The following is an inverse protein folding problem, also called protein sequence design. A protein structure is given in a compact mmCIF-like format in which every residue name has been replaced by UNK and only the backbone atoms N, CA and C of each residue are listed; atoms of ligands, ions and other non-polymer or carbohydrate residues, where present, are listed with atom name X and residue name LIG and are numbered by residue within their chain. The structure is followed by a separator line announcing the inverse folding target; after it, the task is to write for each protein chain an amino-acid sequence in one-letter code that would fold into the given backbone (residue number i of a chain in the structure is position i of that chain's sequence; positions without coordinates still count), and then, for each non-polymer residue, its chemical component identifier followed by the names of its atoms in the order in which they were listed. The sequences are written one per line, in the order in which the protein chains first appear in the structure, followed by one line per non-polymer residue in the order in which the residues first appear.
data_IF_537787981698
#
_entry.id   IF_537787981698
#
_cell.length_a   1.000
_cell.length_b   1.000
_cell.length_c   1.000
_cell.angle_alpha   90.00
_cell.angle_beta   90.00
_cell.angle_gamma   90.00
#
_symmetry.space_group_name_H-M   'P 1'
#
loop_
_entity.id
_entity.type
_entity.pdbx_description
1 polymer ?
#
# COMPACT_ATOMS: atom_id res chain seq x y z
N UNK A 1 10.55 -18.46 -1.05
CA UNK A 1 10.66 -20.05 -1.07
C UNK A 1 12.31 -20.46 -2.31
N UNK A 2 12.48 -19.47 -3.29
CA UNK A 2 13.62 -19.74 -4.22
C UNK A 2 14.64 -19.85 -3.33
N UNK A 3 15.20 -18.89 -2.82
CA UNK A 3 16.74 -18.64 -1.96
C UNK A 3 16.99 -19.92 -1.14
N UNK A 4 15.72 -20.35 -0.34
CA UNK A 4 15.74 -21.43 0.56
C UNK A 4 15.92 -22.54 -0.35
N UNK A 5 15.10 -22.86 -1.12
CA UNK A 5 15.06 -24.15 -1.71
C UNK A 5 16.24 -24.12 -2.86
N UNK A 6 16.71 -23.32 -3.51
CA UNK A 6 18.53 -23.67 -4.33
C UNK A 6 19.42 -23.19 -3.01
N UNK A 7 19.17 -23.14 -1.84
CA UNK A 7 20.22 -23.65 -0.49
C UNK A 7 20.62 -25.03 -0.60
N UNK A 8 18.84 -25.56 -0.08
CA UNK A 8 18.77 -26.78 0.54
C UNK A 8 18.80 -27.92 -0.55
N UNK A 9 18.34 -27.92 -1.79
CA UNK A 9 18.77 -28.47 -2.42
C UNK A 9 19.97 -28.63 -3.66
N UNK A 10 20.05 -27.80 -3.82
CA UNK A 10 22.07 -27.06 -4.68
C UNK A 10 21.27 -27.93 -5.73
N UNK A 11 22.54 -29.04 -6.49
CA UNK A 11 22.35 -29.07 -7.72
C UNK A 11 21.33 -30.27 -8.06
N UNK A 12 20.40 -30.62 -6.94
CA UNK A 12 19.64 -31.98 -7.57
C UNK A 12 18.12 -31.29 -7.91
N UNK A 13 18.21 -29.74 -8.03
CA UNK A 13 16.94 -29.33 -8.56
C UNK A 13 17.26 -28.16 -9.32
N UNK A 14 16.85 -28.00 -10.56
CA UNK A 14 16.93 -26.59 -11.24
C UNK A 14 15.81 -25.90 -10.84
N UNK A 15 15.96 -24.63 -11.05
CA UNK A 15 14.68 -23.50 -9.63
C UNK A 15 14.67 -22.83 -11.06
N UNK A 16 13.23 -22.29 -11.49
CA UNK A 16 12.78 -21.18 -12.45
C UNK A 16 12.10 -20.65 -11.95
N UNK A 17 12.70 -19.07 -11.46
CA UNK A 17 11.72 -17.84 -10.68
C UNK A 17 11.30 -17.17 -11.80
N UNK A 18 9.79 -16.94 -11.64
CA UNK A 18 9.08 -16.05 -13.05
C UNK A 18 8.71 -14.79 -12.06
N UNK A 19 8.79 -13.43 -12.28
CA UNK A 19 8.27 -12.66 -12.32
C UNK A 19 8.10 -11.52 -13.42
N UNK A 20 7.22 -10.44 -12.92
CA UNK A 20 7.03 -9.90 -14.20
C UNK A 20 7.67 -8.66 -14.01
N UNK A 21 8.49 -8.45 -13.00
CA UNK A 21 9.36 -7.38 -12.07
C UNK A 21 10.75 -7.71 -12.43
N UNK A 22 11.97 -7.57 -12.75
CA UNK A 22 13.49 -7.52 -12.43
C UNK A 22 13.60 -7.56 -11.14
N UNK A 23 13.06 -6.94 -10.12
CA UNK A 23 12.88 -6.64 -8.34
C UNK A 23 12.26 -7.27 -7.91
N UNK A 24 12.22 -7.59 -6.21
CA UNK A 24 11.63 -7.87 -5.32
C UNK A 24 11.68 -6.53 -4.60
N UNK A 25 9.92 -6.01 -4.36
CA UNK A 25 9.50 -5.30 -3.80
C UNK A 25 9.90 -6.54 -1.96
N UNK A 26 10.38 -4.98 -1.33
CA UNK A 26 9.43 -5.50 0.14
C UNK A 26 8.21 -4.64 0.46
N UNK A 27 7.14 -5.72 0.25
CA UNK A 27 5.89 -5.05 0.84
C UNK A 27 5.29 -4.48 1.86
N UNK A 28 6.12 -5.10 2.73
CA UNK A 28 6.21 -4.18 4.10
C UNK A 28 6.57 -3.09 4.72
N UNK A 29 7.05 -2.53 3.67
CA UNK A 29 7.75 -1.07 3.79
C UNK A 29 7.39 -0.60 2.67
N UNK A 30 5.87 -0.41 1.60
CA UNK A 30 6.12 0.02 0.60
C UNK A 30 4.93 1.64 1.69
N UNK A 31 4.46 1.46 3.21
CA UNK A 31 4.16 2.62 3.53
C UNK A 31 4.75 3.69 3.78
N UNK A 32 6.42 3.48 3.88
CA UNK A 32 7.44 3.95 4.26
C UNK A 32 7.67 4.98 2.92
N UNK A 33 8.04 4.41 1.88
CA UNK A 33 8.12 5.23 0.18
C UNK A 33 6.60 6.07 0.01
N UNK A 34 5.10 5.65 0.64
CA UNK A 34 4.20 6.51 0.60
C UNK A 34 4.06 7.46 1.22
N UNK A 35 4.46 7.66 2.54
CA UNK A 35 4.64 8.66 3.61
C UNK A 35 5.80 9.74 3.19
N UNK A 36 6.60 8.96 2.01
CA UNK A 36 7.97 9.94 1.86
C UNK A 36 9.40 10.01 2.56
N UNK A 37 9.22 8.65 3.72
CA UNK A 37 10.26 8.27 4.42
C UNK A 37 11.71 7.98 3.97
N UNK A 38 11.57 7.21 3.15
CA UNK A 38 12.52 6.34 2.27
C UNK A 38 13.04 6.52 0.80
N UNK A 39 13.84 6.81 -0.03
CA UNK A 39 13.52 6.50 -1.12
C UNK A 39 13.04 5.60 -1.58
N UNK A 40 12.53 5.72 -3.00
CA UNK A 40 11.42 3.94 -3.62
C UNK A 40 12.68 3.05 -4.12
N UNK A 41 14.08 2.85 -4.27
CA UNK A 41 15.17 2.16 -4.64
C UNK A 41 15.54 1.60 -3.41
N UNK A 42 15.10 1.84 -2.05
CA UNK A 42 15.86 1.32 -0.81
C UNK A 42 15.04 0.44 -0.57
N UNK A 43 13.57 -0.04 -1.18
CA UNK A 43 13.03 -0.93 -0.92
C UNK A 43 12.95 -2.14 -2.36
N UNK A 44 13.67 -1.92 -3.17
CA UNK A 44 13.45 -2.56 -4.51
C UNK A 44 14.75 -3.85 -4.41
N UNK A 45 14.39 -4.79 -4.50
CA UNK A 45 16.05 -5.67 -4.39
C UNK A 45 16.09 -6.55 -6.07
N UNK A 46 17.01 -6.03 -6.17
CA UNK A 46 17.60 -6.72 -7.84
C UNK A 46 17.74 -8.37 -7.67
N UNK A 47 16.90 -9.06 -8.46
CA UNK A 47 16.69 -10.23 -8.49
C UNK A 47 18.37 -10.88 -8.74
N UNK A 48 18.83 -10.58 -9.79
CA UNK A 48 20.06 -10.84 -10.76
C UNK A 48 20.91 -10.57 -9.81
N UNK A 49 20.91 -9.69 -9.05
CA UNK A 49 21.92 -9.36 -8.01
C UNK A 49 21.82 -10.20 -6.81
N UNK A 50 20.45 -10.45 -6.74
CA UNK A 50 20.28 -11.85 -5.55
C UNK A 50 20.71 -12.87 -5.76
N UNK A 51 20.38 -13.30 -6.63
CA UNK A 51 20.91 -14.92 -7.26
C UNK A 51 21.78 -15.29 -7.69
N UNK A 52 22.87 -14.21 -8.50
CA UNK A 52 23.79 -13.94 -8.70
C UNK A 52 24.67 -15.31 -8.86
N UNK A 53 24.70 -15.58 -7.33
CA UNK A 53 26.00 -16.81 -7.08
C UNK A 53 25.14 -18.17 -7.12
N UNK A 54 23.36 -18.46 -7.38
CA UNK A 54 22.84 -19.83 -7.29
C UNK A 54 22.76 -19.96 -8.76
N UNK A 55 23.76 -21.09 -8.95
CA UNK A 55 24.05 -21.54 -10.23
C UNK A 55 22.85 -22.55 -11.00
N UNK A 56 21.94 -22.83 -9.89
CA UNK A 56 20.81 -23.88 -10.25
C UNK A 56 19.38 -22.95 -10.10
N UNK A 57 19.35 -21.40 -10.03
CA UNK A 57 18.56 -20.36 -10.45
C UNK A 57 17.98 -19.92 -11.56
N UNK A 58 17.26 -19.77 -12.72
CA UNK A 58 17.25 -19.42 -13.88
C UNK A 58 15.90 -18.41 -13.35
N UNK A 59 16.28 -16.93 -14.00
CA UNK A 59 15.29 -15.95 -13.69
C UNK A 59 14.77 -15.59 -14.56
N UNK A 60 13.58 -15.55 -14.89
CA UNK A 60 12.61 -15.23 -16.11
C UNK A 60 11.93 -13.84 -15.50
N UNK A 61 11.99 -12.78 -16.24
CA UNK A 61 11.68 -11.55 -16.11
C UNK A 61 10.00 -11.97 -17.10
N UNK A 62 9.12 -12.00 -17.40
CA UNK A 62 8.02 -12.20 -17.97
C UNK A 62 6.40 -12.16 -17.26
N UNK A 63 5.70 -12.57 -17.59
CA UNK A 63 4.29 -12.52 -16.91
C UNK A 63 3.96 -13.57 -17.49
N UNK A 64 2.92 -14.35 -16.28
CA UNK A 64 2.56 -15.51 -16.07
C UNK A 64 1.12 -15.21 -16.93
N UNK A 65 0.57 -16.07 -18.31
CA UNK A 65 -0.48 -16.06 -18.39
C UNK A 65 -1.35 -17.47 -18.62
N UNK A 66 -0.95 -18.19 -17.83
CA UNK A 66 -1.60 -19.54 -18.10
C UNK A 66 -0.70 -20.90 -17.47
N UNK A 67 -1.92 -21.45 -16.86
CA UNK A 67 -0.77 -22.80 -15.67
C UNK A 67 -1.80 -23.93 -16.31
N UNK A 68 -1.28 -25.15 -17.10
CA UNK A 68 -2.25 -25.85 -17.19
C UNK A 68 -1.18 -27.37 -15.73
N UNK A 69 -2.30 -27.61 -15.14
CA UNK A 69 -1.86 -28.71 -14.10
C UNK A 69 -1.69 -29.84 -14.37
N UNK A 70 -2.38 -30.67 -15.66
CA UNK A 70 -2.50 -31.49 -16.00
C UNK A 70 -1.01 -31.75 -17.07
N UNK A 71 -0.66 -30.96 -17.49
CA UNK A 71 0.48 -31.34 -18.61
C UNK A 71 1.46 -30.85 -17.58
N UNK A 72 2.02 -30.23 -16.44
CA UNK A 72 2.56 -29.43 -15.93
C UNK A 72 3.42 -28.41 -16.44
N UNK A 73 2.62 -27.77 -17.17
CA UNK A 73 2.79 -26.14 -18.32
C UNK A 73 2.88 -24.72 -17.60
N UNK A 74 3.66 -24.48 -17.51
CA UNK A 74 3.41 -22.59 -17.03
C UNK A 74 3.44 -21.71 -18.39
N UNK A 75 2.48 -21.36 -18.69
CA UNK A 75 2.52 -20.42 -20.18
C UNK A 75 3.09 -19.13 -19.68
N UNK A 76 3.90 -17.85 -20.07
CA UNK A 76 4.21 -17.10 -19.97
C UNK A 76 3.60 -16.05 -21.35
N UNK A 77 4.12 -14.56 -21.55
CA UNK A 77 3.52 -14.16 -22.74
C UNK A 77 4.92 -14.65 -23.93
N UNK A 78 6.14 -14.79 -23.37
CA UNK A 78 7.50 -14.79 -24.08
C UNK A 78 7.61 -16.29 -24.19
N UNK A 79 7.22 -17.53 -23.68
CA UNK A 79 7.20 -18.93 -23.42
C UNK A 79 6.48 -19.75 -22.59
N UNK A 80 6.59 -20.80 -22.73
CA UNK A 80 6.51 -21.99 -21.89
C UNK A 80 7.23 -22.36 -20.62
N UNK A 81 7.08 -23.30 -19.75
CA UNK A 81 8.12 -23.75 -18.90
C UNK A 81 7.05 -25.11 -18.22
N UNK A 82 7.70 -26.28 -18.55
CA UNK A 82 7.50 -27.67 -17.38
C UNK A 82 7.59 -27.40 -16.56
N UNK A 83 7.72 -28.56 -15.76
CA UNK A 83 7.52 -27.79 -13.85
C UNK A 83 7.59 -29.76 -13.47
N UNK A 84 8.15 -30.36 -12.58
CA UNK A 84 7.70 -31.34 -11.91
C UNK A 84 6.95 -30.38 -10.72
N UNK A 85 7.38 -29.26 -9.90
CA UNK A 85 6.78 -28.84 -8.82
C UNK A 85 6.78 -27.34 -9.10
N UNK A 86 5.26 -27.07 -8.81
CA UNK A 86 4.88 -25.46 -8.60
C UNK A 86 4.50 -24.94 -7.69
N UNK A 87 5.37 -23.82 -7.10
CA UNK A 87 5.11 -22.69 -6.14
C UNK A 87 4.01 -21.50 -6.67
N UNK A 88 3.46 -21.03 -6.49
CA UNK A 88 2.82 -20.18 -6.65
C UNK A 88 2.74 -19.08 -5.42
N UNK A 89 3.36 -18.12 -5.37
CA UNK A 89 3.74 -16.99 -5.20
C UNK A 89 2.98 -15.60 -5.51
N UNK A 90 2.07 -15.42 -6.16
CA UNK A 90 2.03 -13.97 -6.50
C UNK A 90 1.21 -13.13 -5.86
N UNK A 91 0.86 -13.70 -4.76
CA UNK A 91 0.45 -12.58 -3.98
C UNK A 91 -1.24 -12.22 -4.01
N UNK A 92 -1.61 -11.44 -3.82
CA UNK A 92 -3.24 -10.98 -3.86
C UNK A 92 -3.81 -10.27 -4.44
N UNK A 93 -4.62 -9.37 -4.80
CA UNK A 93 -4.91 -7.73 -5.13
C UNK A 93 -6.19 -7.20 -3.94
N UNK A 94 -6.15 -6.13 -3.85
CA UNK A 94 -6.27 -5.03 -3.05
C UNK A 94 -8.11 -5.52 -3.36
N UNK A 95 -9.44 -5.47 -2.15
CA UNK A 95 -10.88 -5.73 -2.19
C UNK A 95 -11.30 -4.74 -1.73
N UNK A 96 -11.74 -4.19 -2.57
CA UNK A 96 -12.51 -2.85 -2.18
C UNK A 96 -14.04 -2.94 -1.64
N UNK A 97 -14.09 -4.42 -1.84
CA UNK A 97 -15.60 -4.88 -1.31
C UNK A 97 -16.88 -4.32 -2.25
N UNK A 98 -16.36 -4.04 -3.18
CA UNK A 98 -17.74 -3.57 -4.13
C UNK A 98 -18.11 -1.69 -3.97
N UNK A 99 -17.25 -1.47 -3.34
CA UNK A 99 -17.63 0.07 -2.55
C UNK A 99 -17.52 0.46 -3.78
N UNK A 100 -18.35 1.93 -4.08
CA UNK A 100 -18.65 2.83 -5.40
C UNK A 100 -17.86 3.43 -5.07
N UNK A 101 -16.31 3.99 -6.65
CA UNK A 101 -15.67 5.25 -6.40
C UNK A 101 -14.35 4.90 -6.23
N UNK A 102 -14.05 3.78 -5.75
CA UNK A 102 -13.00 3.22 -4.73
C UNK A 102 -12.09 3.08 -5.94
N UNK A 103 -12.32 2.43 -6.54
CA UNK A 103 -10.93 2.02 -8.31
C UNK A 103 -10.85 3.58 -9.14
N UNK A 104 -11.55 4.48 -8.93
CA UNK A 104 -11.65 5.21 -9.56
C UNK A 104 -11.27 6.78 -8.71
N UNK A 105 -11.49 7.02 -7.46
CA UNK A 105 -11.01 7.64 -6.81
C UNK A 105 -10.14 7.77 -5.53
N UNK A 106 -10.24 6.02 -5.59
CA UNK A 106 -9.31 6.07 -4.07
C UNK A 106 -7.42 5.55 -4.57
N UNK A 107 -6.70 5.18 -3.45
CA UNK A 107 -5.73 5.00 -3.58
C UNK A 107 -5.71 3.31 -2.65
N UNK A 108 -4.82 2.74 -3.80
CA UNK A 108 -4.39 1.32 -2.61
C UNK A 108 -3.19 1.42 -2.22
N UNK A 109 -2.77 0.84 -1.16
CA UNK A 109 -1.49 0.74 -1.02
C UNK A 109 -1.02 -0.81 -1.19
N UNK A 110 -0.53 -1.78 -2.21
CA UNK A 110 -0.49 -2.85 -2.41
C UNK A 110 0.74 -2.92 -3.05
N UNK A 111 1.15 -1.92 -4.29
CA UNK A 111 2.49 -2.44 -5.29
C UNK A 111 3.10 -0.86 -5.14
N UNK A 112 4.23 -1.35 -5.61
CA UNK A 112 5.58 0.01 -5.84
C UNK A 112 4.76 0.85 -6.33
N UNK A 113 4.29 0.63 -7.67
CA UNK A 113 3.54 1.54 -8.41
C UNK A 113 2.38 2.70 -7.63
N UNK A 114 1.66 2.19 -6.30
CA UNK A 114 0.64 2.52 -5.55
C UNK A 114 1.25 3.33 -4.51
N UNK A 115 2.52 3.18 -3.97
CA UNK A 115 3.04 4.00 -3.29
C UNK A 115 3.48 5.30 -3.62
N UNK A 116 3.77 5.08 -4.65
CA UNK A 116 4.56 6.06 -5.53
C UNK A 116 3.73 7.29 -5.93
N UNK A 117 2.56 6.72 -6.91
CA UNK A 117 1.01 7.55 -6.91
C UNK A 117 0.68 8.03 -5.63
N UNK A 118 0.77 7.81 -4.06
CA UNK A 118 0.63 8.17 -3.26
C UNK A 118 1.30 9.10 -2.81
N UNK A 119 2.10 8.89 -2.70
CA UNK A 119 3.26 9.88 -2.14
C UNK A 119 2.99 11.55 -3.59
N UNK A 120 2.84 11.22 -4.41
CA UNK A 120 3.21 12.10 -5.34
C UNK A 120 1.61 12.51 -5.51
N UNK A 121 0.66 12.02 -5.35
CA UNK A 121 -0.51 12.92 -5.12
C UNK A 121 -0.92 13.51 -4.06
N UNK A 122 -0.46 13.15 -2.74
CA UNK A 122 0.06 14.05 -1.63
C UNK A 122 0.77 14.97 -1.51
N UNK A 123 1.21 15.03 -1.86
CA UNK A 123 3.01 16.21 -2.54
C UNK A 123 1.93 17.04 -3.30
N UNK A 124 1.39 17.33 -4.91
CA UNK A 124 0.69 17.69 -5.44
C UNK A 124 -0.34 18.79 -4.89
N UNK A 125 -1.29 17.77 -4.08
CA UNK A 125 -2.50 18.11 -3.29
C UNK A 125 -2.16 19.09 -1.83
N UNK A 126 -0.87 18.83 -1.32
CA UNK A 126 -0.93 19.92 -0.26
C UNK A 126 -0.01 21.10 -1.42
N UNK A 127 1.00 21.20 -2.59
CA UNK A 127 1.16 22.48 -2.54
C UNK A 127 -0.25 22.68 -3.93
N UNK A 128 -0.82 22.54 -3.93
CA UNK A 128 -2.29 23.38 -4.63
C UNK A 128 -2.61 23.86 -3.36
N UNK A 129 -2.96 23.03 -2.28
CA UNK A 129 -3.96 23.60 -0.87
C UNK A 129 -2.79 24.90 -0.84
N UNK A 130 -2.13 25.53 -0.60
CA UNK A 130 -0.97 26.09 0.28
C UNK A 130 -1.38 27.49 -0.76
N UNK A 131 -1.94 27.48 -2.11
CA UNK A 131 -2.11 28.68 -2.94
C UNK A 131 -3.58 28.49 -3.50
N UNK A 132 -4.49 27.75 -2.12
CA UNK A 132 -5.94 27.81 -2.72
C UNK A 132 -6.68 28.69 -1.69
N UNK A 133 -7.21 29.72 -2.24
CA UNK A 133 -7.91 30.97 -1.82
C UNK A 133 -9.28 30.58 -1.24
N UNK A 134 -9.85 29.46 -1.30
CA UNK A 134 -11.20 28.88 -0.68
C UNK A 134 -10.66 27.89 0.76
N UNK A 135 -11.16 28.78 1.59
CA UNK A 135 -10.84 27.83 2.64
C UNK A 135 -11.96 26.54 3.23
N UNK A 136 -12.57 26.36 2.42
CA UNK A 136 -13.53 24.98 2.27
C UNK A 136 -12.81 23.87 1.60
N UNK A 137 -12.21 24.65 0.24
CA UNK A 137 -11.66 23.91 -0.22
C UNK A 137 -10.37 23.13 0.09
N UNK A 138 -9.52 24.10 -0.01
CA UNK A 138 -8.23 24.30 1.35
C UNK A 138 -8.19 23.25 2.39
N UNK A 139 -9.21 23.14 2.62
CA UNK A 139 -9.71 22.40 4.00
C UNK A 139 -9.56 20.74 3.24
N UNK A 140 -10.26 20.30 2.63
CA UNK A 140 -10.33 19.70 1.93
C UNK A 140 -9.32 18.80 1.16
N UNK A 141 -8.68 19.59 0.67
CA UNK A 141 -7.28 19.23 0.15
C UNK A 141 -6.37 18.79 1.60
N UNK A 142 -6.26 19.54 2.60
CA UNK A 142 -5.34 19.40 3.90
C UNK A 142 -6.40 17.85 4.24
N UNK A 143 -7.12 17.67 4.15
CA UNK A 143 -7.95 16.16 5.26
C UNK A 143 -7.44 14.99 4.28
N UNK A 144 -6.54 14.32 5.13
CA UNK A 144 -5.95 12.84 4.81
C UNK A 144 -7.08 11.54 4.88
N UNK A 145 -7.87 10.93 4.62
CA UNK A 145 -8.47 9.63 4.93
C UNK A 145 -7.82 8.70 4.44
N UNK A 146 -7.53 8.02 5.60
CA UNK A 146 -7.00 6.29 5.58
C UNK A 146 -8.29 5.66 6.13
N UNK A 147 -8.34 4.73 4.93
CA UNK A 147 -9.81 4.30 5.26
C UNK A 147 -9.48 2.21 5.14
N UNK A 148 -9.77 2.02 6.72
CA UNK A 148 -9.48 0.45 7.31
C UNK A 148 -8.41 1.00 8.71
N UNK A 149 -8.61 0.34 9.48
CA UNK A 149 -7.45 0.19 10.64
C UNK A 149 -6.81 -0.63 10.71
N UNK A 150 -6.74 -1.63 9.45
CA UNK A 150 -5.55 -2.71 9.81
C UNK A 150 -3.91 -2.12 9.54
N UNK A 151 -2.92 -3.53 9.71
CA UNK A 151 -1.85 -3.19 9.86
C UNK A 151 -1.49 -1.91 8.70
N UNK A 152 -1.74 -2.17 7.12
CA UNK A 152 -1.75 -1.47 6.66
C UNK A 152 -2.02 0.27 6.71
N UNK A 153 -3.48 -0.01 7.08
CA UNK A 153 -3.79 1.52 7.07
C UNK A 153 -3.60 2.24 8.57
N UNK A 154 -2.69 1.65 9.57
CA UNK A 154 -2.30 1.93 10.65
C UNK A 154 -1.06 2.32 10.78
N UNK A 155 0.12 1.56 9.85
CA UNK A 155 1.36 1.90 9.27
C UNK A 155 1.31 3.25 8.83
N UNK A 156 0.57 3.43 7.50
CA UNK A 156 0.36 4.66 6.72
C UNK A 156 -0.11 5.82 7.77
N UNK A 157 -0.71 6.10 8.79
CA UNK A 157 -1.14 7.39 8.83
C UNK A 157 0.28 7.42 10.18
N UNK A 158 0.79 6.15 10.68
CA UNK A 158 1.96 6.26 11.25
C UNK A 158 2.87 7.40 10.31
N UNK A 159 3.05 7.42 9.19
CA UNK A 159 3.87 8.15 8.04
C UNK A 159 3.66 9.45 7.91
N UNK A 160 2.17 9.05 7.84
CA UNK A 160 1.40 10.53 7.37
C UNK A 160 1.60 11.82 9.26
N UNK A 161 1.53 11.16 10.32
CA UNK A 161 1.71 11.85 11.29
C UNK A 161 2.80 12.36 11.31
N UNK A 162 4.15 11.78 10.98
CA UNK A 162 5.86 12.11 10.91
C UNK A 162 6.26 12.71 9.48
N UNK A 163 5.32 12.77 8.23
CA UNK A 163 5.41 13.39 7.19
C UNK A 163 4.62 15.01 7.10
N UNK A 164 3.50 15.01 8.22
CA UNK A 164 2.50 16.43 8.03
C UNK A 164 4.04 17.38 8.54
N UNK A 165 4.36 17.41 9.20
CA UNK A 165 4.96 18.41 9.97
C UNK A 165 6.21 18.53 8.98
N UNK A 166 7.26 18.03 7.65
CA UNK A 166 7.66 18.09 6.75
C UNK A 166 6.86 18.54 5.70
N UNK A 167 5.79 18.18 5.19
CA UNK A 167 4.82 18.79 4.33
C UNK A 167 4.57 20.66 4.21
N UNK A 168 4.49 20.47 5.89
CA UNK A 168 4.23 22.11 6.29
C UNK A 168 5.52 22.67 6.09
N UNK A 169 6.11 22.36 6.64
CA UNK A 169 7.47 23.02 6.06
C UNK A 169 7.80 23.86 4.96
N UNK A 170 7.34 22.83 4.37
CA UNK A 170 8.29 22.82 2.79
C UNK A 170 6.99 23.59 1.94
N UNK A 171 5.95 23.65 2.13
CA UNK A 171 4.55 24.13 1.63
C UNK A 171 4.31 25.54 2.24
N UNK A 172 4.66 26.13 3.46
CA UNK A 172 4.64 27.20 4.40
C UNK A 172 3.13 27.35 5.08
N UNK A 173 2.76 26.31 5.27
CA UNK A 173 1.05 26.06 6.09
C UNK A 173 1.57 25.89 7.56
N UNK A 174 0.72 26.12 8.27
CA UNK A 174 0.78 25.71 9.56
C UNK A 174 0.27 24.45 9.70
N UNK A 175 0.81 23.10 10.57
CA UNK A 175 0.57 21.79 10.46
C UNK A 175 -0.41 21.66 11.07
N UNK A 176 -1.25 22.52 11.90
CA UNK A 176 -2.53 22.47 11.96
C UNK A 176 -3.84 22.27 11.14
N UNK A 177 -3.18 22.85 10.24
CA UNK A 177 -4.35 22.62 8.74
C UNK A 177 -4.43 21.46 8.18
N UNK A 178 -3.28 20.62 8.26
CA UNK A 178 -3.42 19.14 7.78
C UNK A 178 -3.77 18.28 8.66
N UNK A 179 -5.14 17.50 8.83
CA UNK A 179 -5.87 16.56 9.08
C UNK A 179 -5.89 15.14 8.37
N UNK A 180 -5.69 14.86 9.65
CA UNK A 180 -5.48 13.14 9.40
C UNK A 180 -6.95 12.41 9.90
N UNK A 181 -7.10 11.75 9.32
CA UNK A 181 -8.34 10.79 9.60
C UNK A 181 -8.03 9.33 9.69
N UNK A 182 -8.71 8.42 10.32
CA UNK A 182 -8.58 7.11 9.97
C UNK A 182 -10.23 6.58 10.31
N UNK A 183 -10.95 6.04 9.20
CA UNK A 183 -12.31 5.58 9.05
C UNK A 183 -11.99 4.15 8.89
N UNK A 184 -13.37 3.30 9.89
CA UNK A 184 -13.07 2.24 10.40
C UNK A 184 -14.32 1.88 10.48
N UNK A 185 -15.07 1.17 9.97
CA UNK A 185 -16.75 -0.03 9.88
C UNK A 185 -16.16 -0.73 11.48
N UNK A 186 -15.73 -0.98 12.14
CA UNK A 186 -15.28 -1.61 13.19
C UNK A 186 -15.33 -0.73 14.22
N UNK A 187 -15.26 -1.02 15.75
CA UNK A 187 -15.67 -0.32 16.39
C UNK A 187 -14.70 -0.43 17.31
N UNK A 188 -13.27 -0.74 16.96
CA UNK A 188 -12.15 -0.40 17.24
C UNK A 188 -11.29 -0.61 16.25
N UNK A 189 -10.27 0.11 16.34
CA UNK A 189 -8.92 -0.34 15.48
C UNK A 189 -8.08 -1.41 15.81
N UNK A 190 -7.28 -1.94 14.83
CA UNK A 190 -6.47 -3.45 14.75
C UNK A 190 -7.34 -4.32 15.29
N UNK A 191 -8.77 -4.67 14.88
CA UNK A 191 -9.10 -5.91 15.84
C UNK A 191 -8.93 -7.13 15.78
N UNK A 192 -7.63 -7.27 14.76
CA UNK A 192 -7.38 -8.46 15.30
C UNK A 192 -5.90 -9.04 16.07
N UNK A 193 -5.42 -7.88 16.92
CA UNK A 193 -4.87 -7.76 18.29
C UNK A 193 -5.20 -7.77 19.35
N UNK A 194 -4.68 -8.03 20.58
CA UNK A 194 -5.09 -7.80 21.81
C UNK A 194 -5.42 -6.68 22.07
N UNK A 195 -6.90 -6.56 22.62
CA UNK A 195 -7.74 -5.25 23.18
C UNK A 195 -6.60 -4.14 23.81
N UNK A 196 -5.37 -4.78 24.57
CA UNK A 196 -4.40 -3.29 25.31
C UNK A 196 -3.71 -3.14 24.13
N UNK A 197 -2.86 -3.92 22.85
CA UNK A 197 -2.68 -3.20 22.33
C UNK A 197 -3.19 -2.33 20.91
N UNK A 198 -4.12 -2.96 20.51
CA UNK A 198 -5.22 -1.60 19.76
C UNK A 198 -5.40 -0.58 20.87
N UNK A 199 -5.85 -0.73 22.45
CA UNK A 199 -5.80 0.58 22.76
C UNK A 199 -4.56 1.45 22.83
N UNK A 200 -3.39 0.69 22.88
CA UNK A 200 -2.20 1.90 22.91
C UNK A 200 -1.85 1.75 21.48
N UNK A 201 -1.99 1.67 20.43
CA UNK A 201 -2.18 2.61 18.91
C UNK A 201 -3.52 3.19 19.05
N UNK A 202 -4.69 3.13 19.63
CA UNK A 202 -5.48 4.26 19.97
C UNK A 202 -4.74 5.05 21.16
N UNK A 203 -4.65 5.10 21.68
CA UNK A 203 -3.88 6.10 22.29
C UNK A 203 -2.73 7.14 21.99
N UNK A 204 -2.05 6.76 20.94
CA UNK A 204 -0.77 7.22 20.35
C UNK A 204 -1.44 7.88 19.17
N UNK A 205 -2.35 7.60 18.45
CA UNK A 205 -3.12 8.51 17.44
C UNK A 205 -3.98 9.37 17.66
N UNK A 206 -4.65 9.39 19.15
CA UNK A 206 -5.11 10.42 19.44
C UNK A 206 -4.15 11.52 20.34
N UNK A 207 -3.40 11.04 20.92
CA UNK A 207 -2.34 12.00 21.36
C UNK A 207 -1.60 12.40 20.18
N UNK A 208 -1.26 12.41 19.05
CA UNK A 208 -0.85 12.86 17.59
C UNK A 208 -2.39 13.61 17.15
N UNK A 209 -2.98 13.88 17.38
CA UNK A 209 -4.01 14.19 16.83
C UNK A 209 -4.97 13.99 15.90
N UNK A 210 -4.63 12.44 15.67
CA UNK A 210 -5.62 11.62 14.51
C UNK A 210 -6.79 11.64 14.94
N UNK A 211 -8.12 11.86 14.42
CA UNK A 211 -9.20 11.41 14.04
C UNK A 211 -9.71 10.06 13.66
N UNK A 212 -10.39 9.16 14.71
CA UNK A 212 -11.07 7.52 14.64
C UNK A 212 -12.21 8.15 14.36
N UNK A 213 -12.73 7.99 13.42
CA UNK A 213 -14.03 7.50 12.90
C UNK A 213 -14.92 6.08 12.85
N UNK A 214 -14.91 5.38 14.04
CA UNK A 214 -15.04 4.20 14.17
C UNK A 214 -16.49 4.13 13.96
N UNK A 215 -17.21 2.85 13.54
CA UNK A 215 -18.29 2.39 13.49
C UNK A 215 -18.87 2.94 11.77
N UNK A 216 -18.20 3.52 10.74
CA UNK A 216 -18.53 4.49 10.00
C UNK A 216 -18.09 4.05 9.00
N UNK A 217 -18.54 2.73 8.20
CA UNK A 217 -18.72 1.76 7.27
C UNK A 217 -18.70 3.14 6.24
N UNK A 218 -18.16 2.82 5.08
CA UNK A 218 -17.60 4.13 4.02
C UNK A 218 -19.15 2.92 2.68
N UNK A 219 -19.68 4.02 2.44
CA UNK A 219 -20.70 2.85 1.26
C UNK A 219 -20.31 4.02 -0.52
N UNK A 220 -19.67 5.15 -0.30
CA UNK A 220 -18.89 5.82 -1.92
C UNK A 220 -18.03 6.44 -1.74
N UNK A 221 -17.01 6.34 -2.82
CA UNK A 221 -15.56 6.93 -2.64
C UNK A 221 -15.98 8.42 -4.17
N UNK A 222 -15.95 9.71 -3.61
CA UNK A 222 -15.85 10.52 -4.83
C UNK A 222 -14.50 11.49 -4.91
N UNK A 223 -14.58 11.90 -5.99
CA UNK A 223 -13.56 12.82 -6.33
C UNK A 223 -13.02 13.71 -4.78
N UNK A 224 -14.16 14.50 -4.31
CA UNK A 224 -13.88 15.27 -3.40
C UNK A 224 -14.37 14.98 -2.13
N UNK A 225 -14.92 13.73 -1.79
CA UNK A 225 -15.36 13.58 -0.35
C UNK A 225 -15.71 11.73 -0.14
N UNK A 226 -15.69 11.19 0.73
CA UNK A 226 -16.03 9.86 1.19
C UNK A 226 -17.41 10.16 1.73
N UNK A 227 -18.54 9.33 1.59
CA UNK A 227 -19.81 9.04 2.32
C UNK A 227 -19.89 7.78 3.05
N UNK A 228 -19.97 7.96 4.31
CA UNK A 228 -20.37 6.99 5.49
C UNK A 228 -22.16 6.48 5.33
N UNK A 229 -21.88 5.37 6.09
CA UNK A 229 -23.41 4.42 5.85
C UNK A 229 -24.72 5.35 6.70
N UNK A 230 -24.33 6.52 7.60
CA UNK A 230 -25.33 6.80 8.53
C UNK A 230 -25.82 8.63 7.23
N UNK A 231 -25.14 8.85 6.33
CA UNK A 231 -25.41 9.66 5.42
C UNK A 231 -24.30 10.38 5.32
N UNK A 232 -23.59 11.08 6.35
CA UNK A 232 -22.96 11.98 6.31
C UNK A 232 -21.60 11.75 5.71
N UNK A 233 -21.11 12.72 4.60
CA UNK A 233 -19.51 12.79 3.95
C UNK A 233 -18.50 13.62 4.67
N UNK A 234 -17.36 13.03 4.59
CA UNK A 234 -16.32 14.02 4.80
C UNK A 234 -15.66 14.23 3.91
N UNK A 235 -15.51 15.70 3.84
CA UNK A 235 -14.51 16.14 2.57
C UNK A 235 -13.13 15.66 2.47
N UNK A 236 -12.61 15.09 1.40
CA UNK A 236 -11.49 15.11 0.96
C UNK A 236 -10.72 14.91 -0.24
N UNK A 237 -9.47 15.16 -0.83
CA UNK A 237 -8.90 14.68 -1.87
C UNK A 237 -8.20 13.93 -1.98
N UNK A 238 -7.63 13.37 -0.50
CA UNK A 238 -6.86 11.98 -0.38
C UNK A 238 -7.28 11.20 0.89
#
# INVERSE_FOLDING_TARGET
ATKYLSKKLGRKANITLIDRHSYHTMMTELHEVAGGRVEPDAIQYDLQRLFARRKNVQLVTDTVIGIDKENKVVTTKLGSYNFDYLVLGMGGEPNDFGTPGVKEHGFTLWSFEDALRIREHIEATVAKAAIEPDAALRKAMLTFVVCGSGFTGIEMVGELIDWKDRLAKTYKLDPKEISLKVVEAMPTILNMLGRNDAAKAERYLKAKKVELVLNAPIVEVAPDHIKLRDGSTIPTHT
#
